data_IF_864653905727
#
_entry.id   IF_864653905727
#
_cell.length_a   1.000
_cell.length_b   1.000
_cell.length_c   1.000
_cell.angle_alpha   90.00
_cell.angle_beta   90.00
_cell.angle_gamma   90.00
#
_symmetry.space_group_name_H-M   'P 1'
#
loop_
_entity.id
_entity.type
_entity.pdbx_description
1 polymer ?
#
# COMPACT_ATOMS: atom_id res chain seq x y z
N UNK A 1 -5.25 1.58 -15.92
CA UNK A 1 -4.85 0.04 -16.39
C UNK A 1 -3.32 -0.73 -15.58
N UNK A 2 -3.80 -1.82 -15.07
CA UNK A 2 -2.35 -2.05 -13.96
C UNK A 2 -1.67 -2.98 -15.37
N UNK A 3 -0.19 -3.00 -14.76
CA UNK A 3 0.74 -3.34 -15.61
C UNK A 3 2.08 -4.42 -15.18
N UNK A 4 2.05 -5.63 -15.21
CA UNK A 4 3.21 -6.40 -14.40
C UNK A 4 4.50 -6.66 -15.35
N UNK A 5 5.70 -5.80 -14.80
CA UNK A 5 7.09 -6.35 -15.57
C UNK A 5 7.60 -7.00 -14.87
N UNK A 6 8.65 -7.87 -15.53
CA UNK A 6 9.30 -8.93 -15.53
C UNK A 6 11.14 -8.81 -16.11
N UNK A 7 11.49 -8.30 -14.63
CA UNK A 7 12.96 -7.73 -14.75
C UNK A 7 13.91 -8.83 -15.01
N UNK A 8 13.57 -10.38 -14.46
CA UNK A 8 14.16 -11.71 -14.51
C UNK A 8 14.31 -12.27 -15.62
N UNK A 9 15.10 -13.65 -15.78
CA UNK A 9 15.60 -14.38 -16.91
C UNK A 9 14.37 -15.35 -17.03
N UNK A 10 13.58 -15.53 -15.97
CA UNK A 10 12.69 -16.81 -16.06
C UNK A 10 11.48 -16.02 -16.20
N UNK A 11 10.17 -17.25 -17.03
CA UNK A 11 9.09 -16.70 -16.84
C UNK A 11 8.08 -16.81 -15.58
N UNK A 12 7.17 -16.21 -15.08
CA UNK A 12 6.61 -15.72 -13.94
C UNK A 12 5.12 -15.84 -14.26
N UNK A 13 4.67 -16.66 -13.72
CA UNK A 13 2.85 -16.40 -13.43
C UNK A 13 2.29 -15.98 -12.29
N UNK A 14 1.32 -15.07 -11.92
CA UNK A 14 1.10 -14.49 -10.88
C UNK A 14 -0.07 -13.93 -11.27
N UNK A 15 -0.47 -13.98 -9.76
CA UNK A 15 -2.25 -13.29 -9.42
C UNK A 15 -2.29 -12.07 -9.19
N UNK A 16 -2.87 -10.95 -10.03
CA UNK A 16 -3.22 -9.71 -9.54
C UNK A 16 -4.16 -9.86 -9.04
N UNK A 17 -4.59 -8.84 -7.82
CA UNK A 17 -6.19 -8.51 -7.38
C UNK A 17 -5.76 -7.08 -7.28
N UNK A 18 -7.34 -6.68 -7.31
CA UNK A 18 -7.16 -5.07 -7.32
C UNK A 18 -8.20 -4.87 -6.72
N UNK A 19 -8.89 -3.46 -6.47
CA UNK A 19 -10.29 -2.98 -5.68
C UNK A 19 -10.12 -1.52 -5.78
N UNK A 20 -11.47 -0.91 -5.95
CA UNK A 20 -11.63 0.35 -5.97
C UNK A 20 -12.19 0.32 -4.82
N UNK A 21 -11.86 1.37 -3.98
CA UNK A 21 -12.17 1.36 -2.45
C UNK A 21 -12.15 3.05 -2.09
N UNK A 22 -13.39 3.50 -0.93
CA UNK A 22 -13.20 4.96 -0.85
C UNK A 22 -12.36 5.39 0.20
N UNK A 23 -12.12 6.79 0.75
CA UNK A 23 -11.18 6.77 1.29
C UNK A 23 -11.35 6.27 2.91
N UNK A 24 -12.30 6.01 3.75
CA UNK A 24 -12.52 4.98 4.29
C UNK A 24 -12.19 3.55 4.37
N UNK A 25 -11.72 3.06 3.18
CA UNK A 25 -11.18 2.00 3.08
C UNK A 25 -12.63 0.46 3.01
N UNK A 26 -13.33 1.16 2.35
CA UNK A 26 -14.65 0.54 2.32
C UNK A 26 -14.29 0.19 0.69
N UNK A 27 -14.87 -1.38 0.21
CA UNK A 27 -14.46 -1.72 -1.11
C UNK A 27 -15.67 -1.58 -1.96
N UNK A 28 -15.74 -1.22 -3.15
CA UNK A 28 -17.05 -0.08 -3.85
C UNK A 28 -16.83 -1.46 -4.72
N UNK A 29 -16.17 -1.76 -5.46
CA UNK A 29 -15.56 -2.91 -6.48
C UNK A 29 -14.44 -3.73 -6.92
N UNK A 30 -14.61 -5.03 -6.80
CA UNK A 30 -12.68 -5.76 -6.96
C UNK A 30 -13.11 -6.63 -8.34
N UNK A 31 -11.67 -7.12 -8.37
CA UNK A 31 -10.96 -8.03 -9.92
C UNK A 31 -9.78 -8.70 -9.44
N UNK A 32 -9.60 -9.60 -10.18
CA UNK A 32 -8.45 -10.17 -10.37
C UNK A 32 -8.40 -11.04 -11.37
N UNK A 33 -6.88 -11.35 -11.71
CA UNK A 33 -6.39 -11.53 -13.32
C UNK A 33 -5.26 -12.67 -12.87
N UNK A 34 -4.69 -13.48 -13.84
CA UNK A 34 -3.81 -14.29 -13.88
C UNK A 34 -3.02 -14.12 -14.91
N UNK A 35 -1.65 -13.99 -14.91
CA UNK A 35 -1.36 -13.82 -16.24
C UNK A 35 0.35 -14.41 -16.15
N UNK A 36 1.07 -14.62 -17.27
CA UNK A 36 2.15 -14.79 -16.80
C UNK A 36 3.09 -14.39 -17.78
N UNK A 37 3.57 -14.45 -17.52
CA UNK A 37 4.51 -12.30 -18.26
C UNK A 37 6.24 -13.23 -18.28
N UNK A 38 6.49 -13.21 -19.48
CA UNK A 38 7.66 -13.67 -19.99
C UNK A 38 8.75 -13.06 -19.64
N UNK A 39 9.91 -13.43 -19.91
CA UNK A 39 11.86 -12.83 -19.20
C UNK A 39 12.08 -11.57 -19.67
N UNK A 40 12.22 -10.67 -19.31
CA UNK A 40 12.64 -9.46 -19.72
C UNK A 40 11.62 -8.58 -20.47
N UNK A 41 10.40 -8.84 -20.02
CA UNK A 41 9.31 -8.08 -20.53
C UNK A 41 8.03 -8.01 -19.57
N UNK A 42 7.13 -7.12 -20.43
CA UNK A 42 6.16 -6.68 -19.71
C UNK A 42 4.76 -7.40 -20.30
N UNK A 43 3.16 -7.29 -19.23
CA UNK A 43 1.88 -7.13 -19.61
C UNK A 43 1.00 -6.75 -19.12
N UNK A 44 0.27 -5.77 -19.86
CA UNK A 44 -1.19 -5.26 -19.16
C UNK A 44 -1.71 -6.31 -19.47
N UNK A 45 -2.38 -6.06 -17.98
CA UNK A 45 -3.76 -6.41 -17.27
C UNK A 45 -4.99 -6.03 -18.65
N UNK A 46 -6.40 -6.44 -18.48
CA UNK A 46 -7.43 -6.03 -18.88
C UNK A 46 -7.93 -5.13 -18.71
N UNK A 47 -8.46 -3.99 -19.21
CA UNK A 47 -8.64 -2.70 -18.92
C UNK A 47 -9.94 -2.40 -18.22
N UNK A 48 -9.77 -1.78 -17.35
CA UNK A 48 -10.89 -1.83 -16.52
C UNK A 48 -11.34 -0.06 -16.16
N UNK A 49 -12.67 0.31 -16.17
CA UNK A 49 -12.99 1.40 -16.65
C UNK A 49 -13.65 2.02 -15.03
N UNK A 50 -13.30 2.62 -14.89
CA UNK A 50 -13.09 3.48 -13.60
C UNK A 50 -14.06 5.16 -13.61
N UNK A 51 -14.42 5.47 -14.51
CA UNK A 51 -15.34 6.63 -14.74
C UNK A 51 -16.04 6.93 -14.04
N UNK A 52 -17.00 5.96 -13.23
CA UNK A 52 -17.94 5.75 -12.20
C UNK A 52 -17.47 6.59 -10.87
N UNK A 53 -15.95 6.63 -10.49
CA UNK A 53 -15.23 6.59 -9.58
C UNK A 53 -14.91 7.63 -8.73
N UNK A 54 -15.34 8.55 -7.74
CA UNK A 54 -15.20 9.77 -7.42
C UNK A 54 -13.66 9.95 -7.41
N UNK A 55 -13.38 10.69 -8.22
CA UNK A 55 -11.99 10.98 -8.54
C UNK A 55 -11.15 11.44 -7.59
N UNK A 56 -11.89 12.27 -6.28
CA UNK A 56 -11.26 12.68 -5.19
C UNK A 56 -11.13 12.46 -4.15
N UNK A 57 -11.99 10.90 -4.12
CA UNK A 57 -12.83 10.28 -3.20
C UNK A 57 -12.44 8.59 -2.74
N UNK A 58 -12.15 8.39 -4.33
CA UNK A 58 -11.82 6.74 -4.42
C UNK A 58 -9.93 6.84 -4.48
N UNK A 59 -10.07 5.78 -4.47
CA UNK A 59 -8.65 4.67 -4.74
C UNK A 59 -8.79 3.57 -5.65
N UNK A 60 -7.85 3.21 -5.76
CA UNK A 60 -7.44 1.68 -6.17
C UNK A 60 -6.25 0.94 -5.56
N UNK A 61 -6.51 -0.25 -4.49
CA UNK A 61 -5.67 -1.08 -3.94
C UNK A 61 -5.32 -2.14 -4.80
N UNK A 62 -3.80 -2.62 -4.69
CA UNK A 62 -4.24 -3.63 -5.91
C UNK A 62 -2.48 -4.57 -4.87
N UNK A 63 -2.89 -6.21 -5.29
CA UNK A 63 -1.79 -6.55 -4.90
C UNK A 63 -1.61 -7.88 -5.93
N UNK A 64 -0.58 -8.38 -5.92
CA UNK A 64 0.28 -9.13 -6.32
C UNK A 64 0.73 -10.46 -5.73
N UNK A 65 0.61 -11.18 -6.19
CA UNK A 65 0.67 -13.22 -5.97
C UNK A 65 2.00 -13.85 -6.66
N UNK A 66 2.30 -14.43 -6.47
CA UNK A 66 3.37 -15.59 -6.80
C UNK A 66 3.53 -16.81 -5.79
N UNK A 67 2.60 -18.05 -6.52
CA UNK A 67 2.63 -19.44 -5.39
C UNK A 67 2.03 -19.02 -3.97
N UNK A 68 1.18 -17.99 -4.53
CA UNK A 68 0.19 -17.55 -3.10
C UNK A 68 0.85 -16.90 -1.77
N UNK A 69 2.01 -16.90 -3.06
CA UNK A 69 3.28 -15.64 -1.92
C UNK A 69 2.78 -14.30 -2.10
N UNK A 70 2.86 -13.35 -1.20
CA UNK A 70 2.75 -11.79 -1.68
C UNK A 70 4.12 -11.12 -2.03
N UNK A 71 3.90 -10.68 -3.87
CA UNK A 71 5.02 -10.20 -4.20
C UNK A 71 5.10 -8.92 -4.63
N UNK A 72 4.18 -8.03 -4.80
CA UNK A 72 3.84 -6.79 -4.55
C UNK A 72 2.36 -6.11 -3.94
N UNK A 73 2.63 -4.91 -3.64
CA UNK A 73 1.24 -4.53 -2.90
C UNK A 73 1.39 -2.90 -3.69
N UNK A 74 0.16 -2.15 -4.04
CA UNK A 74 -0.03 -1.01 -3.75
C UNK A 74 -0.91 -0.08 -3.71
N UNK A 75 -1.18 1.29 -3.70
CA UNK A 75 -2.19 1.78 -3.87
C UNK A 75 -1.93 3.21 -5.18
N UNK A 76 -3.42 3.74 -5.80
CA UNK A 76 -2.88 4.71 -7.24
C UNK A 76 -4.04 5.70 -6.47
N UNK A 77 -4.17 6.67 -6.50
CA UNK A 77 -5.19 7.48 -6.54
C UNK A 77 -5.78 8.06 -8.15
N UNK A 78 -7.18 8.54 -7.96
CA UNK A 78 -7.19 9.51 -9.56
C UNK A 78 -7.07 10.68 -9.55
N UNK A 79 -6.59 11.31 -8.70
CA UNK A 79 -6.13 12.77 -8.51
C UNK A 79 -4.41 12.39 -7.72
N UNK A 80 -4.02 13.81 -7.79
CA UNK A 80 -2.66 14.14 -6.95
C UNK A 80 -3.54 14.88 -5.58
N UNK A 81 -2.10 14.08 -4.67
CA UNK A 81 -2.46 13.67 -3.05
C UNK A 81 -3.33 14.78 -2.34
N UNK A 82 -2.76 16.36 -2.91
CA UNK A 82 -3.19 17.67 -1.89
C UNK A 82 -4.93 17.72 -2.48
N UNK A 83 -5.27 16.65 -3.15
CA UNK A 83 -6.73 17.05 -3.88
C UNK A 83 -7.48 15.98 -3.25
N UNK A 84 -7.04 14.87 -2.84
CA UNK A 84 -7.57 13.83 -2.45
C UNK A 84 -8.36 13.67 -0.71
N UNK A 85 -9.63 13.77 -0.92
CA UNK A 85 -10.25 13.82 0.57
C UNK A 85 -10.29 12.21 1.29
N UNK A 86 -8.95 12.46 2.56
CA UNK A 86 -8.89 11.58 3.27
C UNK A 86 -9.60 11.66 4.19
N UNK A 87 -10.06 10.16 4.61
CA UNK A 87 -10.89 9.73 5.84
C UNK A 87 -9.22 9.89 7.11
N UNK A 88 -9.84 10.18 8.24
CA UNK A 88 -9.17 10.84 9.55
C UNK A 88 -8.74 8.75 9.90
N UNK A 89 -7.39 8.46 9.34
CA UNK A 89 -6.76 6.84 9.36
C UNK A 89 -7.10 6.77 10.84
N UNK A 90 -7.08 7.51 11.84
CA UNK A 90 -6.83 6.90 13.28
C UNK A 90 -5.29 6.10 13.42
N UNK A 91 -4.34 7.37 13.12
CA UNK A 91 -3.01 6.02 12.97
C UNK A 91 -2.98 5.98 14.65
N UNK A 92 -2.36 4.27 15.11
CA UNK A 92 -1.91 4.24 16.10
C UNK A 92 -0.35 3.39 15.79
N UNK A 93 -0.19 2.96 16.56
CA UNK A 93 1.30 2.26 16.80
C UNK A 93 1.75 1.01 18.10
N UNK A 94 1.97 0.26 17.87
CA UNK A 94 2.90 -0.49 19.27
C UNK A 94 3.87 -1.43 18.58
N UNK A 95 4.77 -1.28 19.95
CA UNK A 95 6.21 -2.30 19.58
C UNK A 95 5.75 -3.82 20.07
N UNK A 96 5.69 -4.76 19.10
CA UNK A 96 5.95 -6.13 19.35
C UNK A 96 7.21 -6.41 19.27
N UNK A 97 8.33 -7.42 19.68
CA UNK A 97 9.46 -7.63 19.55
C UNK A 97 10.30 -7.10 18.96
N UNK A 98 10.50 -7.33 17.78
CA UNK A 98 11.61 -6.84 16.89
C UNK A 98 10.61 -5.81 15.89
N UNK A 99 9.32 -6.12 16.03
CA UNK A 99 8.73 -5.04 14.84
C UNK A 99 7.59 -3.84 15.64
N UNK A 100 7.41 -3.24 14.76
CA UNK A 100 6.41 -1.86 15.47
C UNK A 100 5.06 -2.52 14.38
N UNK A 101 4.15 -2.53 15.04
CA UNK A 101 2.65 -2.93 13.88
C UNK A 101 1.85 -1.57 14.25
N UNK A 102 1.80 -0.87 12.97
CA UNK A 102 1.24 0.69 12.76
C UNK A 102 -0.65 -0.20 12.26
N UNK A 103 -1.78 0.53 13.03
CA UNK A 103 -3.24 0.14 12.97
C UNK A 103 -3.62 1.96 12.40
N UNK A 104 -4.57 1.08 11.29
CA UNK A 104 -5.44 2.61 10.59
C UNK A 104 -6.90 2.00 10.76
N UNK A 105 -7.43 3.05 10.86
CA UNK A 105 -9.50 2.86 10.60
C UNK A 105 -9.30 3.31 9.31
N UNK A 106 -9.22 3.47 8.51
CA UNK A 106 -9.20 4.15 7.17
C UNK A 106 -7.63 4.23 6.28
N UNK A 107 -8.05 4.55 5.04
CA UNK A 107 -6.91 4.80 4.25
C UNK A 107 -6.17 5.64 4.47
N UNK A 108 -4.27 5.44 4.65
CA UNK A 108 -3.69 6.39 4.78
C UNK A 108 -2.56 6.11 4.00
N UNK A 109 -2.11 7.39 3.65
CA UNK A 109 -0.85 7.38 2.68
C UNK A 109 0.20 7.84 2.94
N UNK A 110 1.64 7.79 2.43
CA UNK A 110 2.53 7.50 3.13
C UNK A 110 3.02 7.76 4.77
N UNK A 111 2.34 6.84 4.98
CA UNK A 111 2.61 6.90 6.62
C UNK A 111 4.23 6.87 7.31
N UNK A 112 4.39 7.38 7.96
CA UNK A 112 5.90 7.49 8.42
C UNK A 112 6.25 7.43 10.10
N UNK A 113 6.56 6.57 10.35
CA UNK A 113 6.95 5.98 11.74
C UNK A 113 8.23 7.22 12.48
N UNK A 114 8.31 7.89 13.29
CA UNK A 114 9.57 8.86 13.97
C UNK A 114 9.48 8.28 14.89
N UNK A 115 11.30 8.18 15.17
CA UNK A 115 11.49 7.81 16.70
C UNK A 115 12.72 9.34 17.10
N UNK A 116 12.55 9.68 18.34
CA UNK A 116 13.35 10.77 19.14
C UNK A 116 14.37 10.50 18.69
N UNK A 117 15.02 9.67 18.10
CA UNK A 117 16.39 9.95 17.30
C UNK A 117 16.30 9.52 16.68
N UNK A 118 17.27 9.53 15.30
CA UNK A 118 17.75 8.97 13.77
C UNK A 118 18.03 8.00 13.78
N UNK A 119 18.29 6.93 14.82
CA UNK A 119 19.02 5.61 15.45
C UNK A 119 18.59 4.66 14.83
N UNK A 120 16.91 4.81 14.91
CA UNK A 120 16.19 3.65 14.49
C UNK A 120 16.10 3.46 12.96
N UNK A 121 16.54 2.25 12.44
CA UNK A 121 16.51 1.89 11.21
C UNK A 121 15.11 0.31 10.59
N UNK A 122 14.30 1.00 10.02
CA UNK A 122 13.43 -0.03 9.90
C UNK A 122 13.33 -0.67 8.46
N UNK A 123 12.42 -1.45 8.23
CA UNK A 123 12.65 -2.25 7.15
C UNK A 123 11.83 -1.39 6.19
N UNK A 124 10.79 -0.69 6.31
CA UNK A 124 9.78 0.04 5.08
C UNK A 124 10.03 1.41 6.66
N UNK A 125 9.46 2.44 5.52
CA UNK A 125 8.57 3.33 5.90
C UNK A 125 8.40 4.59 5.27
N UNK A 126 7.44 5.58 5.09
CA UNK A 126 6.76 6.06 4.20
C UNK A 126 5.70 4.79 3.14
N UNK A 127 5.00 3.84 3.86
CA UNK A 127 4.66 3.29 2.81
C UNK A 127 2.85 3.53 3.07
N UNK A 128 1.81 3.03 1.87
CA UNK A 128 0.62 3.26 2.48
C UNK A 128 0.09 2.29 2.70
N UNK A 129 -0.89 2.35 3.04
CA UNK A 129 -1.80 1.29 3.88
C UNK A 129 -3.81 1.58 4.06
N UNK A 130 -3.87 0.29 3.27
CA UNK A 130 -5.36 0.21 4.07
C UNK A 130 -5.88 0.49 5.51
N UNK A 131 -7.27 0.31 5.66
CA UNK A 131 -7.43 -0.27 7.24
C UNK A 131 -6.89 -1.63 7.26
N UNK A 132 -6.70 -1.98 9.00
CA UNK A 132 -5.90 -2.70 9.23
C UNK A 132 -4.63 -2.38 9.95
N UNK A 133 -3.63 -3.63 10.10
CA UNK A 133 -2.29 -4.03 10.77
C UNK A 133 -0.86 -4.02 9.45
N UNK A 134 -0.06 -3.01 9.59
CA UNK A 134 1.53 -3.36 8.67
C UNK A 134 2.00 -3.26 10.05
N UNK A 135 2.60 -4.21 9.49
CA UNK A 135 3.70 -4.67 10.36
C UNK A 135 5.29 -4.08 9.90
N UNK A 136 5.95 -3.20 10.70
CA UNK A 136 7.66 -3.02 10.06
C UNK A 136 8.77 -3.09 11.17
N UNK A 137 9.52 -4.31 11.07
CA UNK A 137 10.74 -5.01 11.52
C UNK A 137 11.57 -3.50 11.81
N UNK A 138 12.22 -3.93 13.24
CA UNK A 138 13.14 -2.96 13.32
C UNK A 138 14.60 -3.27 13.08
N UNK A 139 15.24 -2.84 12.37
CA UNK A 139 16.54 -3.78 11.72
C UNK A 139 17.71 -3.57 12.57
N UNK A 140 17.89 -1.80 13.11
CA UNK A 140 19.15 -1.76 14.20
C UNK A 140 17.88 -0.13 15.00
N UNK A 141 18.91 -0.31 15.81
CA UNK A 141 18.53 1.17 16.82
C UNK A 141 17.54 0.95 18.22
N UNK A 142 16.89 1.47 19.21
CA UNK A 142 15.83 1.24 20.02
C UNK A 142 15.11 2.07 19.48
N UNK A 143 13.20 1.94 19.48
CA UNK A 143 12.21 2.34 19.58
C UNK A 143 12.33 3.59 21.16
N UNK A 144 11.76 4.55 20.35
CA UNK A 144 12.17 5.86 21.81
C UNK A 144 11.39 6.94 21.46
N UNK A 145 10.33 7.41 21.93
CA UNK A 145 9.74 8.50 21.57
C UNK A 145 8.42 8.41 20.13
N UNK A 146 8.22 6.72 19.65
CA UNK A 146 7.88 6.71 18.66
C UNK A 146 6.50 7.47 18.60
N UNK A 147 6.42 8.08 17.37
CA UNK A 147 5.31 8.54 16.59
C UNK A 147 4.75 8.23 15.19
N UNK A 148 3.62 8.31 14.61
CA UNK A 148 3.44 7.81 13.08
C UNK A 148 2.27 9.20 12.57
N UNK A 149 2.52 9.53 11.81
CA UNK A 149 1.82 10.31 10.84
C UNK A 149 1.79 9.37 9.42
N UNK A 150 0.56 10.45 8.64
CA UNK A 150 0.30 10.45 7.38
C UNK A 150 0.16 11.52 6.49
N UNK A 151 -0.10 11.51 5.03
CA UNK A 151 -0.34 12.67 4.76
C UNK A 151 -1.65 13.74 5.02
N UNK A 152 -2.67 12.49 6.05
CA UNK A 152 -3.80 13.48 6.50
C UNK A 152 -3.39 14.21 7.51
N UNK A 153 -2.09 14.50 8.31
CA UNK A 153 -1.61 14.77 9.09
C UNK A 153 -1.24 16.42 8.74
N UNK A 154 -0.36 16.84 7.42
CA UNK A 154 0.16 17.68 6.92
C UNK A 154 -0.50 18.33 5.89
N UNK A 155 -1.52 18.39 5.83
CA UNK A 155 -2.73 18.76 4.74
C UNK A 155 -3.14 20.19 5.46
#
# INVERSE_FOLDING_TARGET
RLCVENETMLSHTVEVTWQLRRADASVIRQGRETVTVEPLSSKWLEYEDFADADTFGDYIAYQMTENSAPAASGTALFCAPKHFRFADPQLALRVEGDEIVVTAAAYARSVQILNADDTLKLSDNFFDMNAGETRVRILSGQPSGLRVRSVYDIR
#
